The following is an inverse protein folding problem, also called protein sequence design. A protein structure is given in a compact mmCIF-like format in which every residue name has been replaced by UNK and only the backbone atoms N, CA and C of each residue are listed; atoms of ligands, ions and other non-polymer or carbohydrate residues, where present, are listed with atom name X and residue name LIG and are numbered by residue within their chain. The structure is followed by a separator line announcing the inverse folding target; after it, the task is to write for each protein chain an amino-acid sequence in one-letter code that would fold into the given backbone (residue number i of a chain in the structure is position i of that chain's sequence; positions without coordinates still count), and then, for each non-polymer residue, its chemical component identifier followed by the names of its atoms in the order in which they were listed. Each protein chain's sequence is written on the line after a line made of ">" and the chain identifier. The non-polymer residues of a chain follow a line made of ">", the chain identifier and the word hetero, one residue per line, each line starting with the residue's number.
data_IF_603743456711
#
_entry.id   IF_603743456711
#
_cell.length_a   1.000
_cell.length_b   1.000
_cell.length_c   1.000
_cell.angle_alpha   90.00
_cell.angle_beta   90.00
_cell.angle_gamma   90.00
#
_symmetry.space_group_name_H-M   'P 1'
#
loop_
_entity.id
_entity.type
_entity.pdbx_description
1 polymer ?
#
# COMPACT_ATOMS: atom_id res chain seq x y z
N UNK A 1 -3.79 -13.26 -4.36
CA UNK A 1 -3.33 -12.23 -3.55
C UNK A 1 -4.16 -11.41 -2.86
N UNK A 2 -5.17 -10.97 -2.95
CA UNK A 2 -5.84 -9.79 -1.89
C UNK A 2 -6.60 -10.34 -0.58
N UNK A 3 -6.77 -12.09 -0.84
CA UNK A 3 -7.70 -12.66 -0.48
C UNK A 3 -6.42 -13.37 0.90
N UNK A 4 -5.29 -13.61 0.27
CA UNK A 4 -4.05 -14.25 0.92
C UNK A 4 -3.41 -13.31 2.02
N UNK A 5 -3.59 -11.82 1.34
CA UNK A 5 -3.12 -10.67 2.10
C UNK A 5 -3.65 -10.37 3.24
N UNK A 6 -5.18 -10.46 3.62
CA UNK A 6 -6.16 -10.42 4.23
C UNK A 6 -5.88 -11.08 5.42
N UNK A 7 -5.74 -12.49 5.13
CA UNK A 7 -5.64 -13.69 5.90
C UNK A 7 -4.21 -13.41 6.49
N UNK A 8 -3.38 -13.19 5.76
CA UNK A 8 -1.89 -13.36 6.50
C UNK A 8 -1.84 -11.83 7.98
N UNK A 9 -2.29 -10.86 6.85
CA UNK A 9 -2.75 -9.18 8.21
C UNK A 9 -3.51 -9.92 9.08
N UNK A 10 -4.66 -10.39 8.96
CA UNK A 10 -5.49 -10.69 10.01
C UNK A 10 -5.16 -11.62 11.11
N UNK A 11 -4.24 -11.69 11.30
CA UNK A 11 -4.05 -13.06 12.73
C UNK A 11 -3.42 -11.44 13.56
N UNK A 12 -2.39 -10.63 13.05
CA UNK A 12 -1.66 -9.68 13.79
C UNK A 12 -2.88 -8.28 14.35
N UNK A 13 -3.89 -8.37 13.04
CA UNK A 13 -4.90 -7.41 13.57
C UNK A 13 -5.58 -8.05 14.68
N UNK A 14 -5.90 -9.32 14.78
CA UNK A 14 -6.71 -9.15 15.31
C UNK A 14 -6.17 -9.79 17.16
N UNK A 15 -4.91 -10.24 17.58
CA UNK A 15 -3.99 -10.08 17.78
C UNK A 15 -4.21 -8.57 18.93
N UNK A 16 -4.49 -7.63 17.82
CA UNK A 16 -4.36 -5.72 18.59
C UNK A 16 -5.93 -5.20 18.86
N UNK A 17 -6.89 -6.12 18.41
CA UNK A 17 -8.47 -6.21 18.40
C UNK A 17 -8.57 -5.13 17.07
N UNK A 18 -7.95 -5.10 15.98
CA UNK A 18 -8.15 -4.16 14.94
C UNK A 18 -9.00 -5.13 14.13
N UNK A 19 -10.24 -4.13 13.74
CA UNK A 19 -11.56 -4.72 12.73
C UNK A 19 -10.92 -3.87 10.93
N UNK A 20 -10.45 -4.99 10.49
CA UNK A 20 -10.59 -5.34 9.10
C UNK A 20 -11.53 -5.19 8.39
N UNK A 21 -11.80 -3.82 7.39
CA UNK A 21 -13.01 -4.27 6.40
C UNK A 21 -12.23 -4.50 4.98
N UNK A 22 -13.01 -5.00 4.11
CA UNK A 22 -12.01 -5.03 2.99
C UNK A 22 -13.39 -4.83 1.65
N UNK A 23 -12.46 -4.38 0.69
CA UNK A 23 -13.47 -4.15 -0.72
C UNK A 23 -12.61 -3.93 -1.60
N UNK A 24 -13.35 -5.25 -3.09
CA UNK A 24 -12.26 -5.55 -4.44
C UNK A 24 -13.56 -5.04 -5.07
N UNK A 25 -13.44 -4.21 -5.89
CA UNK A 25 -14.32 -3.75 -7.50
C UNK A 25 -14.50 -5.59 -7.91
N UNK A 26 -15.85 -4.95 -8.38
CA UNK A 26 -16.08 -6.94 -9.20
C UNK A 26 -15.85 -6.46 -10.75
N UNK A 27 -15.21 -5.76 -11.00
CA UNK A 27 -14.64 -5.61 -12.18
C UNK A 27 -13.55 -4.68 -12.17
N UNK A 28 -12.25 -5.35 -12.13
CA UNK A 28 -11.12 -4.70 -12.03
C UNK A 28 -10.15 -5.17 -13.50
N UNK A 29 -9.06 -4.32 -14.19
CA UNK A 29 -8.26 -4.48 -15.11
C UNK A 29 -7.09 -5.68 -14.97
N UNK A 30 -6.90 -6.63 -15.44
CA UNK A 30 -6.11 -7.36 -15.52
C UNK A 30 -4.16 -7.08 -15.17
N UNK A 31 -4.09 -7.50 -14.45
CA UNK A 31 -2.38 -6.90 -13.92
C UNK A 31 -1.53 -7.46 -14.44
N UNK A 32 -0.43 -7.46 -14.70
CA UNK A 32 0.76 -7.82 -15.13
C UNK A 32 1.79 -7.51 -13.86
N UNK A 33 2.08 -8.69 -12.77
CA UNK A 33 2.60 -8.39 -11.41
C UNK A 33 3.02 -9.11 -11.18
N UNK A 34 4.28 -9.33 -10.25
CA UNK A 34 4.26 -10.70 -9.23
C UNK A 34 3.58 -10.47 -7.85
N UNK A 35 2.52 -11.64 -8.05
CA UNK A 35 1.57 -11.43 -6.86
C UNK A 35 1.98 -11.70 -5.92
N UNK A 36 3.01 -12.54 -5.41
CA UNK A 36 3.80 -12.44 -3.87
C UNK A 36 4.32 -11.42 -3.94
N UNK A 37 4.91 -10.02 -4.09
CA UNK A 37 5.36 -9.19 -4.00
C UNK A 37 4.33 -8.08 -3.53
N UNK A 38 3.46 -7.97 -4.46
CA UNK A 38 2.12 -6.90 -4.28
C UNK A 38 1.69 -7.48 -3.19
N UNK A 39 1.22 -9.02 -2.91
CA UNK A 39 0.88 -9.60 -1.55
C UNK A 39 2.01 -8.77 -0.37
N UNK A 40 2.58 -8.55 -0.55
CA UNK A 40 3.97 -8.16 0.55
C UNK A 40 3.62 -7.06 1.07
N UNK A 41 3.55 -6.16 -0.44
CA UNK A 41 3.40 -4.41 0.03
C UNK A 41 1.78 -4.46 0.89
N UNK A 42 0.83 -5.56 0.62
CA UNK A 42 -0.72 -4.73 1.36
C UNK A 42 -0.47 -5.69 2.70
N UNK A 43 0.39 -6.84 2.76
CA UNK A 43 0.44 -7.37 4.11
C UNK A 43 1.13 -6.00 5.24
N UNK A 44 2.65 -5.63 4.39
CA UNK A 44 3.12 -4.57 5.25
C UNK A 44 2.37 -3.19 5.64
N UNK A 45 1.75 -2.48 4.69
CA UNK A 45 0.49 -1.94 4.59
C UNK A 45 -0.47 -1.77 6.10
N UNK A 46 -0.93 -2.86 5.87
CA UNK A 46 -2.02 -3.88 6.70
C UNK A 46 -1.28 -3.86 8.04
N UNK A 47 -0.52 -4.30 8.48
CA UNK A 47 0.17 -4.46 9.91
C UNK A 47 0.50 -2.76 10.28
N UNK A 48 1.41 -2.15 9.54
CA UNK A 48 1.34 -0.10 9.79
C UNK A 48 0.50 0.17 10.30
N UNK A 49 -1.10 -0.08 9.70
CA UNK A 49 -1.98 0.58 10.12
C UNK A 49 -2.42 0.04 11.61
N UNK A 50 -2.55 -1.33 12.02
CA UNK A 50 -2.86 -1.82 13.15
C UNK A 50 -1.56 -0.90 13.86
N UNK A 51 -0.48 -1.07 14.32
CA UNK A 51 0.58 -0.71 14.52
C UNK A 51 0.10 0.71 15.19
N UNK A 52 0.39 1.78 14.21
CA UNK A 52 -0.88 2.82 14.39
C UNK A 52 -2.10 3.70 15.48
N UNK A 53 -3.00 2.17 15.53
CA UNK A 53 -3.74 2.60 16.04
C UNK A 53 -3.54 1.55 17.08
N UNK A 54 -2.26 0.94 17.23
CA UNK A 54 -2.22 0.87 18.83
C UNK A 54 -1.34 2.36 19.67
N UNK A 55 -0.35 3.00 18.72
CA UNK A 55 -0.22 4.07 19.40
C UNK A 55 -0.86 4.56 19.71
N UNK A 56 -1.77 5.16 18.65
CA UNK A 56 -2.94 5.81 19.31
C UNK A 56 -3.84 5.40 20.22
N UNK A 57 -3.84 4.55 20.67
CA UNK A 57 -4.33 4.02 22.37
C UNK A 57 -5.69 4.48 21.80
N UNK A 58 -6.55 4.20 20.49
CA UNK A 58 -7.48 4.30 20.14
C UNK A 58 -8.89 3.11 21.26
N UNK A 59 -9.95 3.68 21.61
CA UNK A 59 -10.95 2.86 21.76
C UNK A 59 -11.35 1.83 21.06
N UNK A 60 -11.27 0.40 21.57
CA UNK A 60 -11.79 -0.91 20.56
C UNK A 60 -13.14 -0.36 20.06
N UNK A 61 -14.11 0.81 19.53
CA UNK A 61 -15.24 0.76 18.49
C UNK A 61 -14.38 1.90 17.49
N UNK A 62 -13.78 2.20 17.92
CA UNK A 62 -12.57 3.18 16.60
C UNK A 62 -11.19 1.91 16.37
N UNK A 63 -10.90 1.30 16.69
CA UNK A 63 -10.20 0.33 15.73
C UNK A 63 -10.53 -0.37 14.87
N UNK A 64 -10.12 0.21 13.79
CA UNK A 64 -10.71 -0.37 12.44
C UNK A 64 -9.73 0.08 11.33
N UNK A 65 -8.86 -0.70 10.12
CA UNK A 65 -8.65 -0.76 9.10
C UNK A 65 -9.67 -1.26 7.76
N UNK A 66 -9.49 -0.17 6.27
CA UNK A 66 -10.32 -0.44 5.71
C UNK A 66 -9.01 -1.11 4.03
N UNK A 67 -9.01 -1.63 3.62
CA UNK A 67 -8.87 -2.31 2.63
C UNK A 67 -9.55 -1.96 1.58
N UNK A 68 -9.22 -1.37 0.00
CA UNK A 68 -9.47 -1.01 -1.10
C UNK A 68 -9.06 -1.34 -2.28
N UNK A 69 -9.71 -2.13 -3.04
CA UNK A 69 -9.10 -2.33 -4.29
C UNK A 69 -9.95 -1.89 -5.44
N UNK A 70 -9.48 -0.81 -6.45
CA UNK A 70 -9.98 -0.28 -7.16
C UNK A 70 -9.89 0.14 -8.56
N UNK A 71 -10.78 0.11 -9.72
CA UNK A 71 -10.10 0.65 -10.62
C UNK A 71 -9.97 2.34 -10.36
N UNK A 72 -8.74 2.49 -11.52
CA UNK A 72 -8.36 4.16 -11.32
C UNK A 72 -8.15 4.18 -13.05
N UNK A 73 -8.24 5.78 -12.99
CA UNK A 73 -7.82 6.01 -14.21
C UNK A 73 -6.28 7.26 -13.86
N UNK A 74 -5.03 7.29 -14.47
CA UNK A 74 -3.95 7.80 -13.75
C UNK A 74 -3.57 8.70 -15.63
N UNK A 75 -3.30 10.02 -15.46
CA UNK A 75 -3.06 10.52 -16.37
C UNK A 75 -3.38 9.84 -17.80
N UNK A 76 -4.78 9.83 -17.80
CA UNK A 76 -5.42 8.77 -18.66
C UNK A 76 -5.11 7.55 -18.93
N UNK A 77 -4.69 7.08 -18.50
CA UNK A 77 -4.13 5.38 -18.66
C UNK A 77 -5.03 4.27 -17.68
N UNK A 78 -5.53 3.27 -17.81
CA UNK A 78 -6.35 2.43 -16.46
C UNK A 78 -5.01 1.98 -15.71
N UNK A 79 -5.51 1.90 -14.43
CA UNK A 79 -4.58 1.36 -13.21
C UNK A 79 -5.59 1.03 -12.21
N UNK A 80 -5.15 0.18 -11.37
CA UNK A 80 -5.53 -0.14 -9.96
C UNK A 80 -4.81 0.05 -9.17
N UNK A 81 -5.67 0.64 -8.13
CA UNK A 81 -5.22 1.50 -7.04
C UNK A 81 -5.91 0.81 -5.67
N UNK A 82 -5.08 0.10 -4.89
CA UNK A 82 -4.97 -0.31 -3.77
C UNK A 82 -4.54 0.55 -2.27
N UNK A 83 -5.42 0.67 -1.75
CA UNK A 83 -5.26 1.49 -0.49
C UNK A 83 -5.95 0.92 0.80
N UNK A 84 -5.29 1.08 1.76
CA UNK A 84 -5.32 1.07 3.12
C UNK A 84 -5.14 2.20 4.15
N UNK A 85 -6.44 2.14 4.79
CA UNK A 85 -7.18 3.26 5.33
C UNK A 85 -6.91 2.98 7.17
N UNK A 86 -6.49 3.57 8.04
CA UNK A 86 -6.72 3.06 9.64
C UNK A 86 -6.84 4.30 10.18
N UNK A 87 -7.05 4.28 11.57
CA UNK A 87 -8.12 5.11 12.46
C UNK A 87 -6.99 5.63 13.06
N UNK A 88 -5.82 5.48 13.12
CA UNK A 88 -4.60 5.57 14.14
C UNK A 88 -4.20 6.72 14.20
N UNK A 89 -3.02 7.52 14.79
CA UNK A 89 -2.55 9.22 14.74
C UNK A 89 -2.04 9.09 13.66
N UNK A 90 -2.28 9.32 12.23
CA UNK A 90 -1.61 9.82 10.86
C UNK A 90 -0.14 9.94 11.17
N UNK A 91 0.58 10.86 10.65
CA UNK A 91 1.89 11.01 9.98
C UNK A 91 1.75 12.71 10.36
N UNK A 92 3.03 13.03 11.04
CA UNK A 92 3.54 14.22 11.32
C UNK A 92 4.59 14.72 9.98
N UNK A 93 4.54 16.26 10.02
CA UNK A 93 5.16 16.46 8.42
C UNK A 93 6.08 15.89 8.47
N UNK A 94 7.17 16.13 9.62
CA UNK A 94 8.58 15.68 9.85
C UNK A 94 8.76 14.25 8.88
N UNK A 95 7.78 13.05 9.38
CA UNK A 95 7.72 11.81 9.07
C UNK A 95 7.18 11.94 7.81
N UNK A 96 6.48 12.45 7.23
CA UNK A 96 5.98 12.32 5.78
C UNK A 96 6.89 12.61 4.86
N UNK A 97 7.65 13.33 5.14
CA UNK A 97 8.80 13.93 4.56
C UNK A 97 9.81 13.06 3.67
N UNK A 98 10.15 11.87 5.25
CA UNK A 98 10.92 11.07 5.09
C UNK A 98 10.66 9.31 5.44
N UNK A 99 9.13 9.08 5.16
CA UNK A 99 8.20 8.14 4.54
C UNK A 99 8.99 6.96 3.98
N UNK A 100 10.01 7.26 3.22
CA UNK A 100 10.36 6.19 2.32
C UNK A 100 11.84 6.08 2.28
N UNK A 101 12.62 6.80 3.01
CA UNK A 101 13.95 6.49 3.66
C UNK A 101 14.62 5.28 4.67
N UNK A 102 15.55 4.73 3.62
CA UNK A 102 15.60 3.06 4.37
C UNK A 102 15.96 3.76 5.53
N UNK A 103 15.98 2.30 6.63
CA UNK A 103 16.33 2.74 7.35
C UNK A 103 15.64 4.16 8.86
N UNK A 104 15.09 5.04 7.72
CA UNK A 104 13.95 5.40 9.13
C UNK A 104 12.84 5.17 9.74
N UNK A 105 12.51 5.14 10.95
CA UNK A 105 11.32 4.33 11.66
C UNK A 105 10.91 5.35 12.67
N UNK A 106 10.02 5.15 13.08
CA UNK A 106 9.56 5.86 14.04
C UNK A 106 9.17 5.11 15.12
N UNK A 107 9.25 3.97 14.97
CA UNK A 107 8.91 2.68 16.16
C UNK A 107 10.36 2.15 16.67
N UNK A 108 10.35 1.99 18.26
CA UNK A 108 11.05 1.38 19.00
C UNK A 108 12.30 0.45 18.38
N UNK A 109 11.34 -0.68 17.69
CA UNK A 109 11.83 -1.62 17.14
C UNK A 109 11.90 -1.86 16.02
N UNK A 110 11.63 -0.94 14.73
CA UNK A 110 11.45 -0.57 13.98
C UNK A 110 12.99 -0.58 12.95
N UNK A 111 13.22 -1.28 11.60
CA UNK A 111 14.08 -1.61 11.22
C UNK A 111 14.21 0.11 10.18
N UNK A 112 13.19 0.32 10.10
CA UNK A 112 12.91 1.05 8.92
C UNK A 112 12.90 0.61 7.34
N UNK A 113 12.49 -0.33 7.20
CA UNK A 113 12.78 -1.07 5.81
C UNK A 113 11.67 -1.42 5.23
N UNK A 114 10.56 -1.49 6.16
CA UNK A 114 9.49 -2.04 5.51
C UNK A 114 8.67 -1.33 4.18
N UNK A 115 8.04 0.30 4.73
CA UNK A 115 8.17 1.39 3.60
C UNK A 115 8.89 1.68 2.29
N UNK A 116 10.22 1.73 2.33
CA UNK A 116 11.20 1.93 1.41
C UNK A 116 10.76 0.18 0.63
N UNK A 117 10.72 -0.58 1.12
CA UNK A 117 10.76 -1.95 0.27
C UNK A 117 9.35 -1.93 -0.10
N UNK A 118 8.01 -1.05 0.22
CA UNK A 118 6.66 -1.40 -0.14
C UNK A 118 7.01 -0.46 -1.63
N UNK A 119 7.75 0.63 -1.46
CA UNK A 119 7.75 1.46 -2.51
C UNK A 119 8.98 0.99 -3.36
N UNK A 120 9.83 0.17 -3.50
CA UNK A 120 10.75 -0.41 -4.69
C UNK A 120 9.65 -1.38 -5.25
N UNK A 121 9.11 -1.91 -4.30
CA UNK A 121 8.34 -3.17 -5.45
C UNK A 121 6.92 -3.06 -5.96
N UNK A 122 6.54 -1.41 -5.33
CA UNK A 122 5.27 -0.78 -6.51
C UNK A 122 6.39 0.25 -7.65
N UNK A 123 7.28 0.76 -7.41
CA UNK A 123 7.93 1.21 -8.55
C UNK A 123 8.88 0.31 -9.44
N UNK A 124 8.64 -0.77 -9.12
CA UNK A 124 9.50 -1.99 -10.07
C UNK A 124 8.01 -2.47 -10.59
N UNK A 125 7.28 -2.45 -10.28
CA UNK A 125 5.56 -2.55 -11.30
C UNK A 125 5.37 -1.19 -12.02
N UNK A 126 5.64 -0.15 -11.98
CA UNK A 126 5.49 0.94 -12.97
C UNK A 126 4.88 1.48 -12.39
N UNK A 127 4.15 1.59 -11.05
CA UNK A 127 3.22 1.89 -9.93
C UNK A 127 3.94 3.14 -9.48
N UNK A 128 3.21 4.03 -8.45
CA UNK A 128 3.70 4.83 -7.71
C UNK A 128 2.66 4.53 -5.69
N UNK A 129 3.19 4.98 -5.17
CA UNK A 129 2.70 5.17 -3.84
C UNK A 129 2.82 6.56 -3.02
N UNK A 130 1.12 6.62 -2.28
CA UNK A 130 1.21 7.71 -1.48
C UNK A 130 0.67 7.77 -0.14
N UNK A 131 0.86 8.61 1.04
CA UNK A 131 0.73 8.52 2.09
C UNK A 131 -0.19 9.81 2.24
N UNK A 132 -1.46 9.82 2.67
CA UNK A 132 -2.43 11.18 3.93
C UNK A 132 -2.82 10.48 4.49
N UNK A 133 -2.96 12.20 5.72
CA UNK A 133 -3.87 12.24 6.64
C UNK A 133 -5.19 12.25 6.55
N UNK A 134 -6.27 11.44 6.91
CA UNK A 134 -7.58 11.80 7.15
C UNK A 134 -7.71 12.67 8.61
N UNK A 135 -8.57 13.61 7.78
CA UNK A 135 -8.60 14.75 8.98
C UNK A 135 -10.48 14.41 9.15
N UNK A 136 -10.77 15.11 10.73
CA UNK A 136 -12.04 15.50 10.84
C UNK A 136 -11.97 17.29 11.59
N UNK A 137 -12.45 17.73 10.86
CA UNK A 137 -12.20 19.53 10.83
C UNK A 137 -11.14 19.50 10.70
N UNK A 138 -9.92 20.54 12.52
CA UNK A 138 -8.61 20.19 11.65
C UNK A 138 -8.05 19.20 12.86
N UNK A 139 -8.56 17.90 13.47
CA UNK A 139 -8.57 16.97 13.63
C UNK A 139 -7.57 15.60 13.17
N UNK A 140 -6.84 15.21 12.75
CA UNK A 140 -5.82 13.84 12.31
C UNK A 140 -6.57 13.10 12.65
N UNK A 141 -7.40 12.32 11.90
CA UNK A 141 -8.07 10.97 12.50
C UNK A 141 -7.28 9.37 12.07
N UNK A 142 -6.60 9.59 11.93
CA UNK A 142 -6.03 8.29 10.72
C UNK A 142 -4.77 8.71 9.72
N UNK A 143 -4.63 7.48 8.89
CA UNK A 143 -3.48 8.02 7.45
C UNK A 143 -4.26 7.01 6.38
N UNK A 144 -4.06 6.92 5.61
CA UNK A 144 -4.50 6.09 3.97
C UNK A 144 -2.75 6.10 3.41
N UNK A 145 -2.75 4.91 2.91
CA UNK A 145 -1.16 4.84 2.22
C UNK A 145 -2.50 4.17 0.98
N UNK A 146 -1.86 4.88 -0.18
CA UNK A 146 -2.31 3.83 -1.39
C UNK A 146 -1.11 3.85 -2.39
N UNK A 147 -1.24 2.87 -3.22
CA UNK A 147 -0.88 2.49 -4.24
C UNK A 147 -1.23 2.68 -5.60
N UNK A 148 -0.80 2.78 -6.90
CA UNK A 148 -1.35 2.38 -8.04
C UNK A 148 -0.30 1.51 -9.18
N UNK A 149 -1.16 0.64 -9.37
CA UNK A 149 -0.50 -0.56 -10.33
C UNK A 149 -0.87 -0.41 -12.16
N UNK A 150 -0.15 0.15 -12.95
CA UNK A 150 -0.91 0.51 -14.40
C UNK A 150 -1.37 -0.49 -15.17
N UNK A 151 -2.27 -0.15 -16.36
CA UNK A 151 -2.52 -1.57 -16.58
C UNK A 151 -1.30 -1.57 -18.03
N UNK A 152 -0.87 -2.30 -18.08
CA UNK A 152 -0.39 -2.41 -19.71
C UNK A 152 -0.83 -2.59 -20.87
N UNK A 153 -0.87 -2.25 -21.66
CA UNK A 153 -1.90 -2.42 -22.53
C UNK A 153 -0.70 -3.71 -23.63
N UNK A 154 -1.18 -4.49 -24.53
CA UNK A 154 -0.36 -5.29 -25.42
C UNK A 154 0.25 -4.79 -26.06
N UNK A 155 0.53 -3.19 -26.49
CA UNK A 155 1.56 -2.49 -27.22
C UNK A 155 2.52 -2.45 -26.52
N UNK A 156 2.71 -2.01 -25.08
CA UNK A 156 3.77 -1.85 -24.45
C UNK A 156 4.64 -3.08 -24.33
N UNK A 157 4.03 -3.87 -24.83
CA UNK A 157 4.91 -5.75 -23.78
C UNK A 157 6.01 -5.81 -25.69
N UNK A 158 5.48 -4.81 -26.62
CA UNK A 158 6.71 -5.56 -27.81
C UNK A 158 7.38 -4.57 -27.95
N UNK A 159 7.56 -3.16 -27.41
CA UNK A 159 8.46 -2.13 -27.38
C UNK A 159 9.85 -2.49 -26.14
N UNK A 160 9.51 -3.32 -25.24
CA UNK A 160 10.52 -3.84 -24.44
C UNK A 160 10.97 -4.80 -24.31
N UNK A 161 10.66 -5.87 -25.92
CA UNK A 161 11.25 -7.32 -26.34
C UNK A 161 12.24 -6.85 -27.30
N UNK A 162 12.42 -5.38 -27.92
CA UNK A 162 13.08 -5.29 -29.16
C UNK A 162 14.32 -4.71 -28.63
N UNK A 163 14.56 -3.85 -27.65
CA UNK A 163 15.50 -3.84 -26.66
C UNK A 163 16.34 -4.60 -26.73
N UNK A 164 16.56 -5.97 -26.81
CA UNK A 164 17.12 -7.05 -26.43
C UNK A 164 18.09 -7.94 -27.47
N UNK A 165 17.96 -6.95 -28.57
CA UNK A 165 18.33 -7.99 -29.87
C UNK A 165 19.54 -7.34 -29.22
N UNK A 166 21.36 -8.87 -29.24
CA UNK A 166 22.77 -8.46 -29.29
C UNK A 166 22.95 -8.08 -30.00
N UNK A 167 23.68 -6.68 -30.46
CA UNK A 167 24.41 -6.66 -31.61
C UNK A 167 25.23 -7.73 -32.25
N UNK A 168 25.26 -8.31 -33.36
CA UNK A 168 26.08 -9.01 -33.78
C UNK A 168 27.43 -8.39 -34.33
N UNK A 169 28.87 -8.73 -33.59
CA UNK A 169 29.66 -7.86 -34.47
C UNK A 169 29.95 -8.97 -35.71
#
# INVERSE_FOLDING_TARGET
>A
MVSEAVELAGIELRRRNVRLNHYVAARLPILRVDPILIEQVMVNLLKNAAESIDLANRPLARRSVELRVLPKIIDGHNAVEFSVQDTGMGLAPEVMDRLYEAFFSTKPEGMGIGLNLCRTIVESHRGRMQAENIYNGPDVVGCRFSFWIPVLDAIDSVASNEAKVPARV
#
